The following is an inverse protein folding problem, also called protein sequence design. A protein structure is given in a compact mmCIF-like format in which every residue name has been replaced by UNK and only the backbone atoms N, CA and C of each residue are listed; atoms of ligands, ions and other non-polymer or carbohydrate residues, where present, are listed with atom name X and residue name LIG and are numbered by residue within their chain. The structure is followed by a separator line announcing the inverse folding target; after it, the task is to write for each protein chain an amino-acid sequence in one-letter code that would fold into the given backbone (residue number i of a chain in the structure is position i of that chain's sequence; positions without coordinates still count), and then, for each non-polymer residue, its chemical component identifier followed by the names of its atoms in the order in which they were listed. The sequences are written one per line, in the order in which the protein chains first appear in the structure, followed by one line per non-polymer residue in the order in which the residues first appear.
data_IF_370703391655
#
_entry.id   IF_370703391655
#
_cell.length_a   1.000
_cell.length_b   1.000
_cell.length_c   1.000
_cell.angle_alpha   90.00
_cell.angle_beta   90.00
_cell.angle_gamma   90.00
#
_symmetry.space_group_name_H-M   'P 1'
#
loop_
_entity.id
_entity.type
_entity.pdbx_description
1 polymer ?
#
# COMPACT_ATOMS: atom_id res chain seq x y z
N UNK A 1 13.36 5.85 -20.11
CA UNK A 1 11.98 4.85 -19.69
C UNK A 1 12.80 3.77 -20.22
N UNK A 2 13.02 2.48 -19.48
CA UNK A 2 13.27 1.32 -19.86
C UNK A 2 12.21 0.57 -20.57
N UNK A 3 12.45 -0.15 -21.53
CA UNK A 3 11.61 -1.08 -21.65
C UNK A 3 12.04 -2.32 -21.22
N UNK A 4 10.76 -3.49 -20.72
CA UNK A 4 11.52 -4.84 -20.04
C UNK A 4 10.31 -5.69 -21.10
N UNK A 5 10.67 -6.59 -21.55
CA UNK A 5 9.97 -7.59 -22.22
C UNK A 5 10.03 -8.84 -21.87
N UNK A 6 8.51 -9.40 -21.67
CA UNK A 6 8.10 -10.35 -20.80
C UNK A 6 6.83 -11.09 -21.67
N UNK A 7 6.52 -12.41 -21.44
CA UNK A 7 5.53 -12.96 -21.85
C UNK A 7 4.20 -12.57 -20.98
N UNK A 8 3.26 -12.74 -21.55
CA UNK A 8 1.64 -12.50 -21.39
C UNK A 8 1.29 -12.52 -19.91
N UNK A 9 1.90 -14.13 -19.39
CA UNK A 9 1.61 -14.02 -17.97
C UNK A 9 2.27 -13.57 -16.92
N UNK A 10 3.59 -13.54 -17.85
CA UNK A 10 4.71 -12.83 -16.58
C UNK A 10 4.00 -11.11 -16.76
N UNK A 11 3.56 -10.58 -17.74
CA UNK A 11 3.51 -8.96 -18.00
C UNK A 11 2.17 -9.06 -16.79
N UNK A 12 0.95 -9.93 -16.83
CA UNK A 12 0.26 -9.60 -16.18
C UNK A 12 0.56 -9.87 -14.69
N UNK A 13 1.68 -11.21 -14.20
CA UNK A 13 2.03 -10.86 -12.60
C UNK A 13 2.76 -9.67 -12.38
N UNK A 14 3.58 -9.20 -13.40
CA UNK A 14 4.22 -7.77 -12.65
C UNK A 14 3.46 -6.79 -12.09
N UNK A 15 2.23 -6.85 -12.86
CA UNK A 15 1.35 -5.55 -12.47
C UNK A 15 0.34 -6.16 -11.20
N UNK A 16 0.08 -7.52 -11.07
CA UNK A 16 -0.37 -7.63 -9.66
C UNK A 16 0.47 -7.51 -8.84
N UNK A 17 1.96 -7.70 -8.70
CA UNK A 17 3.33 -7.26 -7.97
C UNK A 17 3.07 -5.96 -7.50
N UNK A 18 3.13 -4.83 -8.60
CA UNK A 18 3.84 -3.81 -8.26
C UNK A 18 2.45 -2.79 -7.24
N UNK A 19 1.43 -3.46 -8.01
CA UNK A 19 0.36 -2.73 -7.17
C UNK A 19 -0.03 -3.51 -5.58
N UNK A 20 -0.39 -4.41 -5.80
CA UNK A 20 -0.36 -5.32 -4.44
C UNK A 20 0.75 -4.60 -3.22
N UNK A 21 1.92 -4.83 -3.68
CA UNK A 21 3.15 -4.11 -2.91
C UNK A 21 2.64 -2.59 -2.75
N UNK A 22 2.17 -1.32 -3.56
CA UNK A 22 2.16 -0.77 -2.81
C UNK A 22 0.97 -0.25 -2.43
N UNK A 23 -0.25 -1.11 -2.46
CA UNK A 23 -1.24 -1.04 -1.53
C UNK A 23 -1.10 -1.72 0.05
N UNK A 24 -0.06 -2.38 -0.45
CA UNK A 24 0.41 -3.08 1.28
C UNK A 24 1.45 -1.94 1.84
N UNK A 25 2.28 -1.09 1.26
CA UNK A 25 3.22 -0.18 1.93
C UNK A 25 1.86 0.88 2.18
N UNK A 26 0.81 0.99 1.60
CA UNK A 26 -0.36 2.06 2.21
C UNK A 26 -0.60 1.49 3.56
N UNK A 27 -1.12 0.00 3.34
CA UNK A 27 -1.78 -0.44 4.80
C UNK A 27 -0.80 -0.19 5.85
N UNK A 28 0.58 -0.75 5.23
CA UNK A 28 1.13 -0.66 6.73
C UNK A 28 1.83 0.88 6.85
N UNK A 29 1.63 1.95 6.26
CA UNK A 29 1.73 3.81 6.56
C UNK A 29 0.83 4.11 7.41
N UNK A 30 -0.48 3.11 7.41
CA UNK A 30 -1.56 3.95 8.12
C UNK A 30 -1.27 3.39 9.53
N UNK A 31 -1.09 1.74 9.60
CA UNK A 31 -1.21 1.39 11.37
C UNK A 31 -0.36 1.95 11.77
N UNK A 32 1.21 2.68 11.15
CA UNK A 32 2.49 2.58 11.59
C UNK A 32 1.89 4.65 12.33
N UNK A 33 1.30 5.14 10.94
CA UNK A 33 0.93 6.54 11.40
C UNK A 33 0.11 6.14 12.73
N UNK A 34 -0.87 5.61 12.96
CA UNK A 34 -1.96 5.26 14.12
C UNK A 34 -1.19 5.28 15.60
N UNK A 35 -0.23 4.35 15.54
CA UNK A 35 1.05 4.11 16.78
C UNK A 35 1.83 5.51 16.83
N UNK A 36 2.22 6.04 16.21
CA UNK A 36 3.45 7.02 16.17
C UNK A 36 1.88 8.25 16.74
N UNK A 37 0.61 8.72 16.43
CA UNK A 37 0.12 9.33 17.28
C UNK A 37 0.15 8.84 18.30
N UNK A 38 -0.19 7.41 19.12
CA UNK A 38 -0.13 7.16 20.64
C UNK A 38 0.95 7.40 20.97
N UNK A 39 2.17 7.30 20.36
CA UNK A 39 3.49 7.38 20.76
C UNK A 39 3.72 9.08 21.16
N UNK A 40 3.01 9.64 20.66
CA UNK A 40 3.42 11.49 20.25
C UNK A 40 4.60 11.73 19.52
N UNK A 41 5.25 10.63 18.71
CA UNK A 41 6.39 10.51 18.05
C UNK A 41 5.51 11.26 16.42
N UNK A 42 6.54 12.01 15.83
CA UNK A 42 6.22 13.23 14.51
C UNK A 42 6.52 12.19 13.23
N UNK A 43 5.58 11.70 12.99
CA UNK A 43 5.53 10.83 11.73
C UNK A 43 5.58 11.79 10.91
N UNK A 44 5.15 12.22 10.80
CA UNK A 44 6.02 13.48 9.35
C UNK A 44 7.69 13.34 9.14
N UNK A 45 8.35 13.32 10.10
CA UNK A 45 9.56 12.96 10.31
C UNK A 45 10.08 12.10 10.14
N UNK A 46 9.51 10.79 10.52
CA UNK A 46 9.68 8.96 10.37
C UNK A 46 9.92 8.77 8.54
N UNK A 47 8.64 9.59 8.45
CA UNK A 47 8.32 9.25 7.03
C UNK A 47 9.39 9.77 5.90
N UNK A 48 9.57 11.00 5.93
CA UNK A 48 10.59 11.81 5.31
C UNK A 48 12.14 11.19 5.55
N UNK A 49 12.28 10.51 6.47
CA UNK A 49 13.28 9.96 6.85
C UNK A 49 13.61 8.65 5.87
N UNK A 50 12.40 8.19 6.00
CA UNK A 50 12.32 6.45 5.37
C UNK A 50 12.29 6.95 3.98
N UNK A 51 11.91 8.22 2.97
CA UNK A 51 11.54 8.67 2.08
C UNK A 51 13.42 8.84 1.20
N UNK A 52 13.93 9.11 2.28
CA UNK A 52 15.62 9.35 1.68
C UNK A 52 16.54 7.86 2.27
N UNK A 53 15.53 6.69 2.08
CA UNK A 53 16.13 5.17 1.80
C UNK A 53 15.99 5.17 0.53
N UNK A 54 17.29 4.69 -0.17
CA UNK A 54 17.19 4.22 -1.45
C UNK A 54 16.37 3.34 -1.90
N UNK A 55 16.31 2.07 -0.93
CA UNK A 55 15.15 1.07 -1.38
C UNK A 55 13.97 1.37 -1.11
N UNK A 56 12.98 2.18 -0.16
CA UNK A 56 12.10 2.66 0.35
C UNK A 56 10.94 3.18 -0.94
N UNK A 57 11.62 4.08 -1.42
CA UNK A 57 11.10 5.06 -2.34
C UNK A 57 10.31 6.42 -1.90
N UNK A 58 10.41 6.97 -2.82
CA UNK A 58 9.33 8.41 -2.18
C UNK A 58 7.73 8.38 -2.90
N UNK A 59 7.09 7.21 -2.28
CA UNK A 59 5.86 7.06 -2.17
C UNK A 59 5.43 6.13 -1.33
N UNK A 60 3.69 6.52 -1.48
CA UNK A 60 2.69 5.42 -0.62
C UNK A 60 3.23 5.58 0.77
N UNK A 61 3.60 6.28 1.26
CA UNK A 61 3.78 6.56 2.97
C UNK A 61 3.49 8.07 3.60
N UNK A 62 2.43 8.63 2.48
CA UNK A 62 1.72 10.03 2.90
C UNK A 62 0.76 9.50 3.79
N UNK A 63 -0.03 10.19 4.88
CA UNK A 63 -0.92 9.48 5.48
C UNK A 63 -1.20 10.98 6.70
N UNK A 64 -2.75 11.47 6.72
CA UNK A 64 -3.29 10.89 5.76
C UNK A 64 -3.65 11.49 4.58
N UNK A 65 -3.43 10.67 3.16
CA UNK A 65 -3.49 10.98 2.06
C UNK A 65 -4.96 11.81 1.34
N UNK A 66 -4.69 13.20 0.85
CA UNK A 66 -6.00 13.65 0.71
C UNK A 66 -6.92 13.85 1.79
N UNK A 67 -6.85 14.02 2.64
CA UNK A 67 -7.77 14.29 3.87
C UNK A 67 -8.38 12.68 4.26
N UNK A 68 -7.71 11.64 3.80
CA UNK A 68 -8.69 10.02 4.17
C UNK A 68 -7.12 9.08 4.20
N UNK A 69 -7.76 7.90 5.18
CA UNK A 69 -6.65 6.87 5.40
C UNK A 69 -7.28 5.94 4.48
N UNK A 70 -6.58 4.77 4.86
CA UNK A 70 -6.37 3.55 3.19
C UNK A 70 -5.82 3.74 2.71
N UNK A 71 -6.30 2.74 1.41
CA UNK A 71 -5.93 2.40 0.14
C UNK A 71 -6.89 3.35 -0.73
N UNK A 72 -6.87 4.31 -1.46
CA UNK A 72 -7.91 4.84 -2.15
C UNK A 72 -7.14 5.05 -3.73
N UNK A 73 -7.95 5.12 -4.71
CA UNK A 73 -8.01 5.20 -6.36
C UNK A 73 -8.99 4.14 -6.66
N UNK A 74 -8.31 3.60 -8.23
CA UNK A 74 -9.17 2.52 -8.96
C UNK A 74 -8.00 1.45 -9.23
N UNK A 75 -6.93 2.03 -8.97
CA UNK A 75 -6.23 0.82 -9.41
C UNK A 75 -5.37 -0.09 -8.45
N UNK A 76 -5.52 0.36 -7.14
CA UNK A 76 -4.74 -0.73 -6.24
C UNK A 76 -6.02 -1.60 -5.02
N UNK A 77 -6.92 -0.50 -4.84
CA UNK A 77 -8.14 -1.91 -3.96
C UNK A 77 -8.00 -2.89 -5.20
N UNK A 78 -8.79 -2.32 -6.43
CA UNK A 78 -9.32 -3.11 -7.40
C UNK A 78 -8.42 -4.75 -7.57
N UNK A 79 -7.10 -4.19 -8.21
CA UNK A 79 -5.92 -5.55 -7.95
C UNK A 79 -5.77 -6.18 -7.00
N UNK A 80 -5.71 -5.56 -6.00
CA UNK A 80 -5.47 -6.27 -4.76
C UNK A 80 -6.74 -7.18 -4.18
N UNK A 81 -8.20 -6.63 -4.43
CA UNK A 81 -8.87 -7.37 -4.55
C UNK A 81 -9.37 -8.90 -5.53
N UNK A 82 -8.80 -8.67 -6.61
CA UNK A 82 -9.10 -9.11 -7.88
C UNK A 82 -7.51 -10.37 -7.49
N UNK A 83 -6.45 -10.06 -7.17
CA UNK A 83 -5.36 -11.03 -6.72
C UNK A 83 -5.47 -11.53 -5.50
N UNK A 84 -6.30 -11.08 -4.58
CA UNK A 84 -6.28 -12.67 -3.04
C UNK A 84 -7.87 -13.47 -4.01
N UNK A 85 -8.44 -12.82 -4.95
CA UNK A 85 -9.36 -13.69 -4.83
C UNK A 85 -9.03 -14.63 -6.04
N UNK A 86 -8.35 -14.22 -6.69
CA UNK A 86 -7.42 -15.45 -7.87
C UNK A 86 -6.51 -15.94 -7.05
N UNK A 87 -5.80 -16.01 -6.10
CA UNK A 87 -4.94 -16.77 -6.04
C UNK A 87 -5.41 -17.43 -4.42
N UNK A 88 -6.38 -17.45 -4.17
CA UNK A 88 -7.17 -17.85 -2.50
C UNK A 88 -6.27 -17.70 -1.70
N UNK A 89 -4.95 -16.91 -1.43
CA UNK A 89 -4.11 -16.98 -0.27
C UNK A 89 -4.71 -16.42 1.09
N UNK A 90 -4.21 -16.42 2.02
CA UNK A 90 -4.24 -16.11 3.15
C UNK A 90 -4.10 -14.65 3.59
N UNK A 91 -2.60 -15.04 3.14
CA UNK A 91 -2.16 -13.29 3.15
C UNK A 91 -2.54 -12.18 2.55
N UNK A 92 -3.14 -12.32 0.95
CA UNK A 92 -3.75 -11.01 0.34
C UNK A 92 -5.05 -11.18 0.74
N UNK A 93 -5.82 -11.87 1.51
CA UNK A 93 -7.13 -11.95 1.83
C UNK A 93 -7.38 -11.37 3.11
N UNK A 94 -6.53 -11.44 4.04
CA UNK A 94 -5.65 -10.39 5.27
C UNK A 94 -5.54 -9.39 5.17
N UNK A 95 -5.48 -8.87 3.95
CA UNK A 95 -4.56 -7.37 3.32
C UNK A 95 -5.88 -6.82 3.07
N UNK A 96 -6.65 -7.68 2.39
CA UNK A 96 -7.91 -6.57 1.79
C UNK A 96 -8.90 -6.64 2.92
N UNK A 97 -8.79 -7.35 4.10
CA UNK A 97 -9.32 -6.88 5.42
C UNK A 97 -9.23 -5.87 6.08
N UNK A 98 -7.66 -5.71 5.91
CA UNK A 98 -6.91 -4.36 6.93
C UNK A 98 -7.35 -3.12 5.89
N UNK A 99 -7.35 -3.68 4.23
CA UNK A 99 -7.61 -2.52 3.42
C UNK A 99 -8.88 -2.05 3.96
N UNK A 100 -10.08 -2.55 4.16
CA UNK A 100 -11.07 -2.43 4.31
C UNK A 100 -11.74 -2.29 5.33
N UNK A 101 -11.11 -2.21 6.71
CA UNK A 101 -10.80 -1.67 8.30
C UNK A 101 -9.94 -0.11 7.88
N UNK A 102 -9.05 0.03 7.43
CA UNK A 102 -8.79 1.40 7.25
C UNK A 102 -9.29 2.32 6.50
N UNK A 103 -10.02 1.78 5.58
CA UNK A 103 -10.55 2.49 4.62
C UNK A 103 -11.86 3.48 5.59
N UNK A 104 -12.40 2.88 6.18
CA UNK A 104 -13.30 3.45 7.67
C UNK A 104 -13.07 3.87 8.30
N UNK A 105 -11.60 4.28 8.49
CA UNK A 105 -10.93 5.24 9.65
C UNK A 105 -11.44 6.59 9.51
N UNK A 106 -11.79 7.13 10.34
CA UNK A 106 -11.95 8.68 10.17
C UNK A 106 -10.96 9.54 10.74
N UNK A 107 -11.02 10.96 10.00
CA UNK A 107 -9.62 12.03 10.32
C UNK A 107 -9.95 12.30 11.82
#
# INVERSE_FOLDING_TARGET
SEIIEADNKTAEMIKYAINNFYAIKVIFANYFYKICNKEGAAYDKIKETMYKRKWIGKNHLTVPYNKQFGVRGKCLPKDLIAFAKYSNNPFFNEMVEYMEEINNWEI
#
